data_IF_143014631493
#
_entry.id   IF_143014631493
#
_cell.length_a   1.000
_cell.length_b   1.000
_cell.length_c   1.000
_cell.angle_alpha   90.00
_cell.angle_beta   90.00
_cell.angle_gamma   90.00
#
_symmetry.space_group_name_H-M   'P 1'
#
loop_
_entity.id
_entity.type
_entity.pdbx_description
1 polymer ?
#
# COMPACT_ATOMS: atom_id res chain seq x y z
N UNK A 1 14.78 6.64 11.97
CA UNK A 1 13.56 6.10 12.43
C UNK A 1 14.08 4.53 12.49
N UNK A 2 13.51 3.32 13.45
CA UNK A 2 14.13 1.85 12.93
C UNK A 2 12.76 1.48 11.76
N UNK A 3 14.07 0.92 10.82
CA UNK A 3 12.74 0.28 9.82
C UNK A 3 12.67 -1.13 10.44
N UNK A 4 11.38 -1.26 9.97
CA UNK A 4 10.40 -2.61 10.23
C UNK A 4 10.06 -3.42 9.17
N UNK A 5 10.06 -4.30 8.70
CA UNK A 5 10.29 -5.56 7.48
C UNK A 5 9.11 -5.79 8.21
N UNK A 6 8.27 -6.37 7.45
CA UNK A 6 7.33 -7.15 7.13
C UNK A 6 7.38 -8.27 6.17
N UNK A 7 7.14 -9.85 6.50
CA UNK A 7 6.75 -10.82 5.77
C UNK A 7 5.62 -10.63 4.97
N UNK A 8 5.06 -11.70 3.65
CA UNK A 8 3.90 -11.63 3.36
C UNK A 8 3.33 -12.38 4.41
N UNK A 9 3.63 -13.69 5.21
CA UNK A 9 2.83 -14.25 5.95
C UNK A 9 2.74 -13.15 7.30
N UNK A 10 2.32 -11.80 7.15
CA UNK A 10 1.79 -10.98 8.38
C UNK A 10 0.72 -10.35 7.72
N UNK A 11 0.27 -10.16 6.14
CA UNK A 11 -0.92 -9.50 6.19
C UNK A 11 -1.96 -11.07 5.52
N UNK A 12 -2.04 -11.86 6.52
CA UNK A 12 -3.03 -13.14 6.82
C UNK A 12 -4.57 -12.62 6.80
N UNK A 13 -5.21 -12.40 6.01
CA UNK A 13 -6.59 -12.70 6.16
C UNK A 13 -7.12 -11.05 5.04
N UNK A 14 -5.99 -10.58 4.44
CA UNK A 14 -6.37 -9.36 3.97
C UNK A 14 -5.74 -9.67 2.22
N UNK A 15 -4.99 -10.54 1.86
CA UNK A 15 -4.28 -10.88 0.58
C UNK A 15 -5.82 -11.03 -0.27
N UNK A 16 -6.55 -11.73 -0.38
CA UNK A 16 -7.47 -12.33 -0.92
C UNK A 16 -8.46 -10.74 -1.85
N UNK A 17 -8.79 -9.53 -0.41
CA UNK A 17 -9.52 -8.68 -0.73
C UNK A 17 -8.19 -7.67 -1.16
N UNK A 18 -6.89 -7.89 -1.34
CA UNK A 18 -6.15 -6.89 -2.14
C UNK A 18 -5.77 -7.43 -3.80
N UNK A 19 -6.11 -8.92 -3.89
CA UNK A 19 -6.34 -9.57 -5.17
C UNK A 19 -7.42 -8.69 -5.51
N UNK A 20 -8.25 -8.98 -5.28
CA UNK A 20 -9.48 -8.30 -5.69
C UNK A 20 -9.65 -6.81 -6.57
N UNK A 21 -8.73 -5.90 -5.84
CA UNK A 21 -8.54 -5.08 -5.95
C UNK A 21 -7.77 -4.01 -7.32
N UNK A 22 -6.64 -4.89 -6.80
CA UNK A 22 -5.28 -4.22 -7.51
C UNK A 22 -4.44 -5.67 -8.46
N UNK A 23 -5.03 -6.40 -9.02
CA UNK A 23 -3.92 -7.79 -9.19
C UNK A 23 -4.29 -7.43 -10.51
N UNK A 24 -5.44 -7.16 -11.03
CA UNK A 24 -6.02 -6.65 -12.67
C UNK A 24 -4.84 -5.28 -13.12
N UNK A 25 -4.24 -4.68 -12.55
CA UNK A 25 -3.04 -3.63 -12.77
C UNK A 25 -2.20 -4.03 -12.16
N UNK A 26 -1.45 -4.65 -11.07
CA UNK A 26 -0.46 -5.13 -10.90
C UNK A 26 -0.39 -6.38 -10.10
N UNK A 27 -0.41 -7.50 -10.36
CA UNK A 27 -0.08 -8.85 -9.37
C UNK A 27 0.89 -8.78 -8.32
N UNK A 28 1.95 -8.08 -9.06
CA UNK A 28 2.90 -7.65 -7.67
C UNK A 28 2.80 -7.10 -6.72
N UNK A 29 1.62 -6.46 -7.20
CA UNK A 29 1.61 -4.92 -6.15
C UNK A 29 0.04 -5.81 -4.44
N UNK A 30 0.05 -7.07 -4.80
CA UNK A 30 -1.04 -7.25 -4.51
C UNK A 30 -0.55 -7.63 -2.69
N UNK A 31 0.77 -7.67 -2.21
CA UNK A 31 1.25 -7.95 -1.25
C UNK A 31 1.07 -6.99 -0.15
N UNK A 32 1.53 -5.80 -1.21
CA UNK A 32 2.15 -4.31 -0.66
C UNK A 32 0.49 -3.78 -0.03
N UNK A 33 -0.55 -3.41 -0.93
CA UNK A 33 -2.19 -3.62 -0.87
C UNK A 33 -2.51 -4.22 0.59
N UNK A 34 -2.10 -5.47 0.75
CA UNK A 34 -2.45 -6.52 1.51
C UNK A 34 -2.02 -6.34 3.03
N UNK A 35 -0.88 -6.07 2.71
CA UNK A 35 -0.21 -5.38 3.86
C UNK A 35 -0.40 -3.85 4.55
N UNK A 36 -0.98 -2.81 3.68
CA UNK A 36 -1.64 -1.27 4.36
C UNK A 36 -2.84 -1.85 4.78
N UNK A 37 -3.52 -2.97 4.06
CA UNK A 37 -4.54 -3.08 4.45
C UNK A 37 -5.01 -3.78 6.26
N UNK A 38 -3.98 -4.42 6.34
CA UNK A 38 -3.47 -5.25 7.70
C UNK A 38 -2.95 -4.44 8.82
N UNK A 39 -2.69 -3.60 8.21
CA UNK A 39 -1.99 -2.29 9.36
C UNK A 39 -3.02 -0.89 9.35
N UNK A 40 -3.89 -1.06 8.47
CA UNK A 40 -4.75 0.55 8.59
C UNK A 40 -3.93 1.52 8.36
N UNK A 41 -2.98 1.99 7.54
CA UNK A 41 -2.29 2.30 6.55
C UNK A 41 -2.58 2.89 5.70
N UNK A 42 -2.08 4.10 4.90
CA UNK A 42 -1.98 4.43 3.98
C UNK A 42 -0.92 4.22 3.65
N UNK A 43 -0.68 4.12 2.03
CA UNK A 43 0.06 3.86 0.81
C UNK A 43 1.12 4.99 0.70
N UNK A 44 2.47 5.17 0.41
CA UNK A 44 3.14 5.98 -0.20
C UNK A 44 3.87 5.46 -1.41
N UNK A 45 3.10 5.75 -2.28
CA UNK A 45 3.44 5.15 -3.33
C UNK A 45 3.68 6.87 -4.76
N UNK A 46 4.15 6.59 -5.67
CA UNK A 46 4.53 7.14 -6.48
C UNK A 46 3.74 6.69 -7.79
N UNK A 47 3.30 5.09 -8.11
CA UNK A 47 2.61 4.53 -8.48
C UNK A 47 1.15 4.69 -9.39
N UNK A 48 0.64 4.61 -10.03
CA UNK A 48 -0.98 5.16 -10.39
C UNK A 48 -1.31 4.03 -10.23
N UNK A 49 -1.36 2.73 -10.52
CA UNK A 49 -1.65 1.32 -10.16
C UNK A 49 -2.50 1.60 -8.49
N UNK A 50 -1.90 2.78 -7.49
CA UNK A 50 -2.93 2.09 -6.66
C UNK A 50 -3.65 2.97 -6.48
N UNK A 51 -4.26 3.85 -7.50
CA UNK A 51 -5.15 5.30 -7.66
C UNK A 51 -6.72 3.87 -7.63
N UNK A 52 -6.93 3.19 -8.07
CA UNK A 52 -8.29 2.05 -7.79
C UNK A 52 -7.85 1.05 -6.95
N UNK A 53 -6.79 1.07 -5.59
CA UNK A 53 -6.93 0.05 -5.01
C UNK A 53 -7.58 0.08 -3.40
N UNK A 54 -8.75 1.79 -3.62
CA UNK A 54 -9.12 2.04 -2.54
C UNK A 54 -8.62 2.19 -0.86
N UNK A 55 -7.45 2.93 -0.56
CA UNK A 55 -6.66 2.76 0.18
C UNK A 55 -6.01 4.53 -0.16
N UNK A 56 -5.83 4.59 0.86
CA UNK A 56 -5.30 6.33 1.12
C UNK A 56 -3.85 6.20 0.67
N UNK A 57 -3.44 6.79 -0.69
CA UNK A 57 -2.38 7.15 -0.64
C UNK A 57 -1.56 8.25 -1.11
N UNK A 58 -0.71 8.56 -0.68
CA UNK A 58 0.31 9.75 -0.18
C UNK A 58 1.82 9.27 -1.74
N UNK A 59 1.75 10.56 -2.79
CA UNK A 59 2.94 10.68 -3.65
C UNK A 59 4.13 11.46 -2.29
N UNK A 60 4.90 11.11 -3.03
CA UNK A 60 6.18 11.92 -2.44
C UNK A 60 6.04 13.21 -2.43
N UNK A 61 5.48 13.99 -3.44
CA UNK A 61 4.97 15.48 -3.60
C UNK A 61 4.24 15.55 -2.43
N UNK A 62 2.73 14.98 -2.27
CA UNK A 62 2.13 15.07 -1.21
C UNK A 62 2.78 14.88 0.29
N UNK A 63 3.52 13.97 0.60
CA UNK A 63 4.49 13.80 1.35
C UNK A 63 5.31 14.96 2.28
N UNK A 64 5.95 15.20 1.41
CA UNK A 64 7.09 16.69 1.02
C UNK A 64 5.75 17.54 1.58
N UNK A 65 5.16 17.82 1.35
CA UNK A 65 4.13 19.45 1.68
C UNK A 65 3.32 18.72 3.04
N UNK A 66 2.98 17.63 3.12
CA UNK A 66 3.01 17.21 4.81
C UNK A 66 3.54 17.57 5.79
N UNK A 67 4.81 17.31 5.58
CA UNK A 67 6.00 17.48 6.54
C UNK A 67 6.14 18.66 6.54
N UNK A 68 6.29 19.75 5.64
CA UNK A 68 6.53 20.97 5.37
C UNK A 68 8.34 21.37 4.94
N UNK A 69 8.83 20.14 4.06
CA UNK A 69 10.32 20.27 3.60
C UNK A 69 9.77 20.50 2.21
#
# INVERSE_FOLDING_TARGET
>A
MPLRVYKPESSKGQRAEAERRIAHRDPDDVEVLALALHLGCPVWTNDADFEEARVECYTTAQLLRKLGV
#
